data_IF_207968088058
#
_entry.id   IF_207968088058
#
_cell.length_a   1.000
_cell.length_b   1.000
_cell.length_c   1.000
_cell.angle_alpha   90.00
_cell.angle_beta   90.00
_cell.angle_gamma   90.00
#
_symmetry.space_group_name_H-M   'P 1'
#
loop_
_entity.id
_entity.type
_entity.pdbx_description
1 polymer ?
#
# COMPACT_ATOMS: atom_id res chain seq x y z
N UNK A 1 20.28 -29.83 47.38
CA UNK A 1 19.54 -29.52 47.34
C UNK A 1 19.51 -28.23 47.99
N UNK A 2 20.72 -27.76 48.64
CA UNK A 2 20.71 -25.90 48.41
C UNK A 2 21.00 -25.29 47.17
N UNK A 3 21.91 -25.22 46.29
CA UNK A 3 21.84 -24.85 44.89
C UNK A 3 20.35 -24.95 44.19
N UNK A 4 19.40 -25.54 44.27
CA UNK A 4 18.25 -25.94 43.52
C UNK A 4 17.18 -24.63 44.43
N UNK A 5 17.41 -24.70 45.70
CA UNK A 5 16.68 -23.75 46.45
C UNK A 5 16.95 -22.07 46.04
N UNK A 6 18.43 -21.76 46.30
CA UNK A 6 19.15 -20.34 45.24
C UNK A 6 18.50 -20.45 44.34
N UNK A 7 18.37 -21.31 43.34
CA UNK A 7 18.47 -20.76 41.64
C UNK A 7 16.61 -20.29 41.80
N UNK A 8 15.99 -20.96 42.17
CA UNK A 8 14.32 -20.91 42.75
C UNK A 8 14.16 -19.71 43.60
N UNK A 9 14.87 -19.00 44.46
CA UNK A 9 15.06 -17.43 45.02
C UNK A 9 15.45 -16.81 44.17
N UNK A 10 16.55 -16.71 43.38
CA UNK A 10 16.61 -15.84 42.12
C UNK A 10 15.61 -16.07 41.40
N UNK A 11 15.08 -16.70 41.06
CA UNK A 11 14.01 -16.87 40.03
C UNK A 11 12.91 -16.01 40.18
N UNK A 12 12.64 -16.19 41.62
CA UNK A 12 11.30 -15.30 42.52
C UNK A 12 11.57 -13.78 42.62
N UNK A 13 12.64 -13.40 43.03
CA UNK A 13 13.29 -12.22 43.17
C UNK A 13 13.41 -11.54 41.24
N UNK A 14 13.99 -12.06 40.51
CA UNK A 14 13.62 -11.36 39.25
C UNK A 14 12.75 -11.71 38.57
N UNK A 15 11.36 -12.09 38.73
CA UNK A 15 10.39 -11.87 38.46
C UNK A 15 9.44 -11.00 39.35
N UNK A 16 9.70 -11.03 40.66
CA UNK A 16 9.31 -9.72 41.03
C UNK A 16 10.16 -8.50 40.96
N UNK A 17 11.12 -8.44 40.21
CA UNK A 17 11.52 -6.91 39.93
C UNK A 17 10.79 -6.48 38.82
N UNK A 18 10.77 -7.45 37.75
CA UNK A 18 9.88 -6.78 36.24
C UNK A 18 8.55 -6.65 36.15
N UNK A 19 7.80 -6.80 37.95
CA UNK A 19 6.52 -6.72 37.71
C UNK A 19 6.27 -5.16 38.29
N UNK A 20 7.90 -4.13 39.11
CA UNK A 20 7.83 -3.17 39.54
C UNK A 20 7.88 -2.17 38.62
N UNK A 21 7.94 -2.97 37.27
CA UNK A 21 8.42 -1.52 35.95
C UNK A 21 7.36 -1.20 35.40
N UNK A 22 6.20 -1.91 36.12
CA UNK A 22 4.82 -1.50 35.07
C UNK A 22 4.06 0.03 35.65
N UNK A 23 4.73 0.19 36.95
CA UNK A 23 3.92 1.62 37.22
C UNK A 23 4.41 2.76 36.92
N UNK A 24 5.28 3.21 35.83
CA UNK A 24 5.93 4.74 35.79
C UNK A 24 5.31 4.84 34.17
N UNK A 25 4.56 4.40 33.56
CA UNK A 25 3.93 5.10 32.41
C UNK A 25 2.54 5.74 32.36
N UNK A 26 2.46 6.62 33.45
CA UNK A 26 1.30 7.62 33.25
C UNK A 26 1.65 8.95 33.78
N UNK A 27 2.67 9.48 32.36
CA UNK A 27 2.50 11.23 33.00
C UNK A 27 1.64 11.58 31.30
N UNK A 28 1.40 12.60 31.67
CA UNK A 28 -0.06 13.52 30.26
C UNK A 28 1.60 14.48 30.89
N UNK A 29 2.16 14.61 29.57
CA UNK A 29 3.13 16.21 28.99
C UNK A 29 2.12 16.56 28.03
N UNK A 30 1.42 17.86 28.32
CA UNK A 30 1.01 18.94 27.89
C UNK A 30 1.58 20.16 28.15
N UNK A 31 2.60 21.08 27.65
CA UNK A 31 3.14 22.23 27.66
C UNK A 31 4.34 22.19 26.43
N UNK A 32 3.84 22.79 24.89
CA UNK A 32 4.25 24.06 24.94
C UNK A 32 5.55 24.38 24.65
N UNK A 33 6.08 24.40 24.03
CA UNK A 33 7.28 25.37 23.02
C UNK A 33 6.82 26.33 21.94
N UNK A 34 7.05 27.71 22.55
CA UNK A 34 7.23 28.53 21.72
C UNK A 34 8.34 28.24 20.58
N UNK A 35 8.14 28.88 19.33
CA UNK A 35 9.16 28.97 18.61
C UNK A 35 8.96 30.66 17.85
N UNK A 36 9.12 31.17 18.22
CA UNK A 36 9.41 32.99 17.82
C UNK A 36 10.14 32.69 16.59
N UNK A 37 9.09 32.99 15.34
CA UNK A 37 10.01 33.66 14.39
C UNK A 37 9.14 34.31 13.55
N UNK A 38 9.55 35.85 13.75
CA UNK A 38 9.31 37.12 13.34
C UNK A 38 9.62 36.85 11.76
N UNK A 39 8.40 37.03 11.14
CA UNK A 39 8.64 37.95 9.83
C UNK A 39 7.47 38.45 9.41
N UNK A 40 7.29 39.90 9.09
CA UNK A 40 6.00 40.81 9.38
C UNK A 40 5.66 40.87 7.11
N UNK A 41 4.72 41.10 7.26
CA UNK A 41 4.18 41.56 6.07
C UNK A 41 2.48 41.06 5.43
N UNK A 42 1.90 42.01 6.13
CA UNK A 42 0.64 42.07 5.91
C UNK A 42 0.04 42.83 4.56
N UNK A 43 -1.07 41.65 4.15
CA UNK A 43 -1.81 42.31 2.70
C UNK A 43 -2.87 41.46 2.63
N UNK A 44 -4.28 41.82 2.26
CA UNK A 44 -5.37 41.19 2.56
C UNK A 44 -6.03 40.74 0.81
N UNK A 45 -6.35 39.28 0.80
CA UNK A 45 -6.95 38.75 -0.51
C UNK A 45 -7.84 37.64 0.13
N UNK A 46 -9.05 37.54 0.38
CA UNK A 46 -10.08 36.47 0.45
C UNK A 46 -10.35 36.25 -1.13
N UNK A 47 -9.23 35.27 -1.29
CA UNK A 47 -9.86 34.41 -2.12
C UNK A 47 -10.12 32.84 -1.57
N UNK A 48 -11.31 32.74 -1.57
CA UNK A 48 -11.82 31.16 -1.02
C UNK A 48 -11.13 29.84 -1.83
N UNK A 49 -9.79 29.95 -1.31
CA UNK A 49 -8.52 29.04 -1.86
C UNK A 49 -9.32 27.64 -0.94
N UNK A 50 -10.57 26.84 -2.42
CA UNK A 50 -10.48 25.55 -1.99
C UNK A 50 -9.10 24.87 -1.85
N UNK A 51 -9.28 24.04 -0.43
CA UNK A 51 -8.10 23.96 0.30
C UNK A 51 -7.99 22.63 -1.07
N UNK A 52 -6.60 22.53 -1.83
CA UNK A 52 -6.02 21.65 -2.80
C UNK A 52 -5.62 20.19 -2.00
N UNK A 53 -6.40 19.69 -0.83
CA UNK A 53 -6.21 18.75 0.11
C UNK A 53 -7.25 18.15 0.02
N UNK A 54 -7.55 16.90 0.88
CA UNK A 54 -8.67 16.17 0.86
C UNK A 54 -8.89 16.36 2.48
N UNK A 55 -9.92 15.37 3.00
CA UNK A 55 -10.02 15.46 4.19
C UNK A 55 -9.22 15.12 5.40
N UNK A 56 -7.86 14.19 4.89
CA UNK A 56 -7.09 13.57 5.62
C UNK A 56 -5.58 14.42 5.43
N UNK A 57 -5.91 15.77 4.87
CA UNK A 57 -4.62 16.67 4.43
C UNK A 57 -3.42 15.82 2.91
N UNK A 58 -4.01 15.41 1.94
CA UNK A 58 -3.19 14.80 1.03
C UNK A 58 -3.60 15.93 0.01
N UNK A 59 -2.71 15.87 -0.64
CA UNK A 59 -2.46 17.03 -1.56
C UNK A 59 -4.30 15.71 -2.59
N UNK A 60 -4.94 17.20 -3.18
CA UNK A 60 -5.61 15.94 -4.48
C UNK A 60 -4.72 15.84 -5.83
N UNK A 61 -5.22 14.86 -6.37
CA UNK A 61 -4.35 14.68 -7.18
C UNK A 61 -5.11 15.40 -8.60
N UNK A 62 -4.18 15.31 -9.77
CA UNK A 62 -4.52 16.02 -10.96
C UNK A 62 -6.10 15.48 -12.06
N UNK A 63 -6.06 14.08 -11.59
CA UNK A 63 -7.23 13.36 -12.52
C UNK A 63 -8.56 14.39 -12.63
N UNK A 64 -9.05 14.37 -13.83
CA UNK A 64 -9.88 14.75 -13.80
C UNK A 64 -11.18 13.83 -13.65
N UNK A 65 -12.10 14.72 -12.77
CA UNK A 65 -13.79 13.78 -12.12
C UNK A 65 -14.47 14.03 -12.73
N UNK A 66 -15.06 14.91 -13.66
CA UNK A 66 -16.03 15.49 -14.39
C UNK A 66 -15.93 14.81 -15.78
N UNK A 67 -14.89 14.93 -16.20
CA UNK A 67 -14.81 14.80 -17.98
C UNK A 67 -13.75 13.38 -18.70
N UNK A 68 -13.38 12.74 -17.01
CA UNK A 68 -12.63 11.96 -17.59
C UNK A 68 -13.61 10.38 -17.53
N UNK A 69 -14.08 9.79 -18.60
CA UNK A 69 -15.14 8.63 -18.72
C UNK A 69 -14.07 7.70 -20.40
N UNK A 70 -13.82 5.96 -19.84
CA UNK A 70 -13.00 5.43 -20.77
C UNK A 70 -14.17 4.09 -21.18
N UNK A 71 -15.60 4.42 -21.24
CA UNK A 71 -16.51 4.12 -21.63
C UNK A 71 -16.92 2.82 -21.27
N UNK A 72 -16.86 2.21 -20.29
CA UNK A 72 -16.15 1.08 -19.94
C UNK A 72 -15.67 -0.20 -20.27
N UNK A 73 -13.99 0.10 -20.73
CA UNK A 73 -12.91 -0.40 -21.10
C UNK A 73 -12.55 -1.33 -20.22
N UNK A 74 -12.51 -3.01 -20.64
CA UNK A 74 -12.03 -3.52 -19.68
C UNK A 74 -10.56 -3.16 -19.48
N UNK A 75 -9.88 -2.96 -18.42
CA UNK A 75 -8.38 -2.86 -17.79
C UNK A 75 -8.15 -4.54 -17.29
N UNK A 76 -6.89 -5.19 -18.13
CA UNK A 76 -6.73 -6.38 -17.21
C UNK A 76 -5.20 -6.48 -16.61
N UNK A 77 -5.35 -6.71 -15.74
CA UNK A 77 -4.09 -6.74 -14.62
C UNK A 77 -3.57 -8.30 -14.42
N UNK A 78 -2.43 -8.46 -14.92
CA UNK A 78 -1.68 -9.71 -14.68
C UNK A 78 -0.87 -9.25 -13.05
N UNK A 79 -1.37 -10.00 -12.26
CA UNK A 79 -0.30 -9.93 -10.69
C UNK A 79 0.47 -11.39 -10.48
N UNK A 80 1.22 -11.52 -9.40
CA UNK A 80 1.72 -12.32 -8.73
C UNK A 80 0.48 -13.51 -7.75
N UNK A 81 0.54 -14.55 -7.77
CA UNK A 81 -0.67 -15.43 -7.06
C UNK A 81 -0.34 -15.95 -6.01
N UNK A 82 1.37 -15.90 -5.81
CA UNK A 82 2.08 -16.73 -5.01
C UNK A 82 2.57 -15.22 -3.98
N UNK A 83 1.43 -14.44 -3.28
CA UNK A 83 1.70 -13.11 -2.70
C UNK A 83 1.73 -13.48 -1.19
N UNK A 84 2.73 -12.84 -0.37
CA UNK A 84 2.22 -13.05 0.88
C UNK A 84 1.14 -12.48 1.74
N UNK A 85 0.86 -11.45 1.27
CA UNK A 85 -1.44 -10.65 1.76
C UNK A 85 -1.90 -10.34 -0.03
N UNK A 86 -2.56 -10.74 0.15
CA UNK A 86 -3.92 -9.64 -0.88
C UNK A 86 -3.74 -8.87 -1.24
N UNK A 87 -3.76 -8.21 -2.44
CA UNK A 87 -3.31 -6.77 -2.77
C UNK A 87 -4.38 -6.37 -3.96
N UNK A 88 -5.02 -7.35 -4.72
CA UNK A 88 -5.97 -6.38 -5.63
C UNK A 88 -6.53 -7.28 -6.09
N UNK A 89 -7.75 -8.08 -5.18
CA UNK A 89 -8.26 -8.60 -5.86
C UNK A 89 -9.22 -9.04 -4.47
N UNK A 90 -10.68 -8.09 -4.66
CA UNK A 90 -11.37 -8.57 -3.43
C UNK A 90 -13.41 -8.71 -3.93
N UNK A 91 -13.81 -9.98 -3.89
CA UNK A 91 -15.01 -9.86 -4.39
C UNK A 91 -15.83 -9.26 -3.82
N UNK A 92 -16.08 -8.03 -2.50
CA UNK A 92 -16.61 -7.49 -1.79
C UNK A 92 -16.37 -6.95 -0.18
N UNK A 93 -17.14 -6.01 0.39
CA UNK A 93 -16.70 -5.71 1.35
C UNK A 93 -17.44 -7.05 2.68
N UNK A 94 -16.48 -7.40 3.70
CA UNK A 94 -16.84 -8.32 4.09
C UNK A 94 -16.12 -8.06 5.98
N UNK A 95 -15.95 -7.03 5.77
CA UNK A 95 -15.28 -6.46 7.24
C UNK A 95 -14.16 -6.62 7.81
N UNK A 96 -13.52 -6.87 6.99
CA UNK A 96 -11.93 -7.27 7.24
C UNK A 96 -11.40 -6.25 6.62
N UNK A 97 -10.60 -5.30 7.36
CA UNK A 97 -9.89 -3.81 7.17
C UNK A 97 -9.18 -3.69 5.57
N UNK A 98 -8.52 -4.80 4.99
CA UNK A 98 -7.56 -5.17 3.93
C UNK A 98 -8.20 -5.55 2.70
N UNK A 99 -9.17 -6.40 3.22
CA UNK A 99 -10.27 -6.47 1.55
C UNK A 99 -11.22 -5.21 1.63
N UNK A 100 -11.83 -4.64 2.65
CA UNK A 100 -12.86 -3.82 2.64
C UNK A 100 -11.56 -2.42 1.59
N UNK A 101 -10.99 -2.23 2.06
CA UNK A 101 -9.69 -1.28 0.96
C UNK A 101 -9.48 -1.60 -0.41
N UNK A 102 -9.00 -2.71 -0.47
CA UNK A 102 -8.93 -3.18 -1.86
C UNK A 102 -10.52 -3.07 -2.52
N UNK A 103 -11.22 -3.60 -1.94
CA UNK A 103 -12.80 -3.74 -2.59
C UNK A 103 -13.02 -2.33 -2.84
N UNK A 104 -12.61 -1.09 -2.06
CA UNK A 104 -13.09 0.05 -2.11
C UNK A 104 -12.29 1.51 -3.05
N UNK A 105 -11.09 0.60 -3.38
CA UNK A 105 -10.00 1.37 -4.10
C UNK A 105 -10.70 0.77 -5.49
N UNK A 106 -10.38 -0.24 -5.66
CA UNK A 106 -11.12 -0.49 -7.02
C UNK A 106 -12.23 -0.32 -7.67
N UNK A 107 -13.24 -0.27 -6.93
CA UNK A 107 -14.54 0.11 -6.82
C UNK A 107 -14.22 1.98 -7.20
N UNK A 108 -13.63 2.96 -6.40
CA UNK A 108 -13.33 4.61 -6.64
C UNK A 108 -12.44 4.69 -7.84
N UNK A 109 -11.73 3.46 -7.99
CA UNK A 109 -10.88 3.66 -9.63
C UNK A 109 -12.09 3.11 -11.09
N UNK A 110 -12.51 2.11 -10.84
CA UNK A 110 -13.32 2.16 -11.57
C UNK A 110 -14.36 3.17 -11.93
N UNK A 111 -15.14 3.56 -10.85
CA UNK A 111 -16.15 4.76 -11.21
C UNK A 111 -15.39 5.94 -11.62
N UNK A 112 -14.62 6.14 -11.07
CA UNK A 112 -13.73 7.57 -11.51
C UNK A 112 -13.28 7.73 -12.98
N UNK A 113 -12.75 6.59 -13.47
CA UNK A 113 -12.33 6.47 -14.94
C UNK A 113 -13.12 5.75 -15.88
N UNK A 114 -14.39 5.33 -15.46
CA UNK A 114 -14.94 4.76 -16.11
C UNK A 114 -14.97 3.83 -16.98
N UNK A 115 -14.02 2.50 -16.43
CA UNK A 115 -13.30 1.55 -16.61
C UNK A 115 -13.76 0.02 -16.14
N UNK A 116 -13.63 -0.82 -16.42
CA UNK A 116 -14.05 -2.26 -15.22
C UNK A 116 -12.43 -3.14 -15.40
N UNK A 117 -11.97 -3.34 -14.15
CA UNK A 117 -10.77 -3.57 -13.92
C UNK A 117 -11.05 -5.39 -13.63
N UNK A 118 -10.35 -6.23 -14.89
CA UNK A 118 -10.14 -7.59 -15.08
C UNK A 118 -8.58 -8.22 -14.26
N UNK A 119 -8.55 -8.97 -13.74
CA UNK A 119 -7.26 -9.88 -12.87
C UNK A 119 -7.11 -11.22 -13.02
N UNK A 120 -6.05 -11.58 -13.62
CA UNK A 120 -4.98 -12.35 -13.96
C UNK A 120 -3.78 -12.82 -12.84
N UNK A 121 -3.97 -13.83 -12.56
CA UNK A 121 -2.59 -14.41 -12.06
C UNK A 121 -2.16 -15.67 -12.41
N UNK A 122 -0.54 -15.92 -11.82
CA UNK A 122 0.43 -16.75 -12.26
C UNK A 122 1.37 -16.42 -10.96
N UNK A 123 1.98 -17.54 -11.05
CA UNK A 123 3.32 -17.50 -9.86
C UNK A 123 4.17 -16.08 -10.37
N UNK A 124 4.82 -15.95 -9.41
CA UNK A 124 6.00 -14.74 -9.70
C UNK A 124 6.71 -14.11 -8.70
N UNK A 125 6.95 -14.97 -7.33
CA UNK A 125 7.79 -14.83 -6.28
C UNK A 125 9.56 -15.02 -6.99
N UNK A 126 10.26 -14.89 -5.72
CA UNK A 126 12.17 -14.90 -6.54
C UNK A 126 12.15 -16.40 -7.02
N UNK A 127 11.45 -17.15 -6.60
CA UNK A 127 11.92 -18.43 -7.29
C UNK A 127 10.80 -19.23 -8.86
N UNK A 128 9.93 -18.14 -8.96
CA UNK A 128 9.17 -18.17 -10.09
C UNK A 128 10.01 -16.95 -11.32
N UNK A 129 10.46 -16.09 -11.04
CA UNK A 129 10.88 -14.79 -12.31
C UNK A 129 11.11 -15.70 -13.50
N UNK A 130 12.22 -17.10 -14.13
CA UNK A 130 11.82 -17.18 -15.04
C UNK A 130 10.69 -17.58 -16.01
N UNK A 131 9.66 -18.38 -15.43
CA UNK A 131 8.22 -18.57 -15.80
C UNK A 131 7.57 -17.25 -15.61
N UNK A 132 7.70 -16.66 -14.74
CA UNK A 132 6.99 -15.02 -15.38
C UNK A 132 7.56 -14.35 -16.13
N UNK A 133 8.70 -14.22 -16.28
CA UNK A 133 8.86 -13.90 -17.44
C UNK A 133 9.24 -14.49 -19.13
N UNK A 134 9.03 -15.72 -19.21
CA UNK A 134 8.34 -16.53 -20.33
C UNK A 134 7.01 -16.46 -20.57
N UNK A 135 6.10 -16.20 -19.33
CA UNK A 135 4.44 -16.17 -19.64
C UNK A 135 4.43 -14.92 -20.41
N UNK A 136 5.12 -13.66 -20.01
CA UNK A 136 5.03 -12.34 -20.34
C UNK A 136 5.69 -12.46 -22.28
N UNK A 137 6.31 -13.11 -22.51
CA UNK A 137 7.01 -13.17 -23.50
C UNK A 137 6.12 -13.67 -24.46
N UNK A 138 5.58 -15.08 -24.19
CA UNK A 138 4.81 -15.61 -25.07
C UNK A 138 3.74 -14.90 -25.54
N UNK A 139 2.98 -14.07 -24.48
CA UNK A 139 2.05 -13.61 -24.52
C UNK A 139 1.88 -12.37 -25.97
N UNK A 140 3.09 -11.82 -25.54
CA UNK A 140 3.56 -10.93 -26.58
C UNK A 140 4.14 -11.48 -28.05
N UNK A 141 4.78 -12.53 -27.97
CA UNK A 141 5.31 -12.52 -29.00
C UNK A 141 4.22 -13.75 -30.10
N UNK A 142 3.22 -14.08 -28.84
CA UNK A 142 2.05 -14.70 -30.21
C UNK A 142 1.39 -13.69 -30.13
N UNK A 143 1.07 -13.26 -29.75
CA UNK A 143 -0.08 -11.56 -30.19
C UNK A 143 -1.06 -11.44 -29.36
N UNK A 144 -1.29 -12.52 -28.29
CA UNK A 144 -2.46 -12.63 -27.73
C UNK A 144 -3.23 -11.32 -26.74
N UNK A 145 -2.08 -10.63 -26.09
CA UNK A 145 -2.52 -9.01 -25.32
C UNK A 145 -3.27 -9.50 -24.49
N UNK A 146 -3.08 -10.52 -23.39
CA UNK A 146 -3.75 -10.94 -22.50
C UNK A 146 -4.34 -10.08 -21.54
N UNK A 147 -3.13 -9.20 -20.90
CA UNK A 147 -3.29 -8.06 -19.95
C UNK A 147 -2.66 -6.58 -20.26
N UNK A 148 -3.10 -5.99 -19.79
CA UNK A 148 -2.63 -4.38 -19.76
C UNK A 148 -1.38 -3.68 -18.78
N UNK A 149 -1.97 -4.74 -17.61
CA UNK A 149 -0.84 -3.98 -16.85
C UNK A 149 -0.31 -5.68 -16.05
N UNK A 150 0.29 -5.15 -15.52
CA UNK A 150 1.88 -6.46 -14.52
C UNK A 150 2.03 -5.50 -13.21
N UNK A 151 1.96 -6.71 -12.37
CA UNK A 151 1.84 -5.81 -10.73
C UNK A 151 2.94 -7.58 -10.52
N UNK A 152 4.41 -7.53 -10.04
CA UNK A 152 4.43 -8.82 -9.47
C UNK A 152 5.89 -8.13 -8.57
N UNK A 153 6.46 -9.79 -7.61
CA UNK A 153 7.39 -9.39 -7.24
C UNK A 153 8.31 -9.05 -7.60
N UNK A 154 9.34 -7.89 -6.84
CA UNK A 154 10.11 -6.73 -7.45
C UNK A 154 11.37 -7.25 -8.46
N UNK A 155 11.85 -8.97 -8.11
CA UNK A 155 13.05 -9.09 -9.18
C UNK A 155 12.29 -9.30 -10.74
N UNK A 156 10.86 -9.61 -10.58
CA UNK A 156 10.29 -10.47 -11.76
C UNK A 156 9.51 -9.29 -12.51
N UNK A 157 9.42 -8.14 -12.45
CA UNK A 157 8.99 -6.89 -12.80
C UNK A 157 10.35 -6.46 -13.66
N UNK A 158 11.43 -6.60 -12.45
CA UNK A 158 12.81 -5.76 -13.00
C UNK A 158 13.21 -6.13 -14.08
N UNK A 159 12.92 -7.90 -14.42
CA UNK A 159 13.41 -8.81 -14.91
C UNK A 159 12.60 -8.74 -16.19
N UNK A 160 11.42 -8.23 -16.00
CA UNK A 160 10.47 -8.03 -17.40
C UNK A 160 10.80 -6.83 -18.45
N UNK A 161 10.75 -5.73 -17.62
CA UNK A 161 11.25 -4.30 -18.10
C UNK A 161 12.58 -4.47 -18.61
N UNK A 162 13.78 -5.68 -18.32
CA UNK A 162 15.17 -5.24 -18.68
C UNK A 162 15.34 -5.39 -19.60
N UNK A 163 14.49 -7.28 -20.21
CA UNK A 163 13.95 -7.64 -21.36
C UNK A 163 13.02 -7.22 -22.41
N UNK A 164 12.68 -5.77 -22.37
CA UNK A 164 11.80 -4.83 -23.22
C UNK A 164 10.70 -5.23 -23.08
N UNK A 165 9.97 -5.82 -22.21
CA UNK A 165 8.53 -6.16 -22.34
C UNK A 165 7.45 -5.05 -21.66
N UNK A 166 8.03 -3.88 -21.57
CA UNK A 166 7.81 -2.89 -20.74
C UNK A 166 7.37 -1.52 -21.69
N UNK A 167 6.38 -0.58 -21.28
CA UNK A 167 6.36 0.33 -22.05
C UNK A 167 6.64 1.53 -21.12
N UNK A 168 7.72 2.37 -21.99
CA UNK A 168 8.02 3.61 -21.29
C UNK A 168 6.55 4.30 -20.87
N UNK A 169 6.94 4.47 -19.46
CA UNK A 169 5.70 5.99 -19.26
C UNK A 169 6.18 6.83 -19.15
N UNK A 170 5.51 8.20 -19.87
CA UNK A 170 5.51 9.42 -20.41
C UNK A 170 5.50 10.69 -19.78
#
# INVERSE_FOLDING_TARGET
MKKVFSIRLLCILTAALMILCMMTACTENKETDEKDTTVLGDDTSDESSSSNVDENGYILDTVPTDTLDYGGRVITLLYWSDVEHEEFVSAGQNGEPVNDAIYLRNLAVEDRLGIDLEFDSIPANSSNVANWVAYVRNDITSGARSFDLMAAYSLSMASTASNGFCYNLV
#
